data_IF_483341363203
#
_entry.id   IF_483341363203
#
_cell.length_a   1.000
_cell.length_b   1.000
_cell.length_c   1.000
_cell.angle_alpha   90.00
_cell.angle_beta   90.00
_cell.angle_gamma   90.00
#
_symmetry.space_group_name_H-M   'P 1'
#
loop_
_entity.id
_entity.type
_entity.pdbx_description
1 polymer ?
#
# COMPACT_ATOMS: atom_id res chain seq x y z
N UNK A 1 -30.87 -19.95 20.11
CA UNK A 1 -32.59 -20.24 20.56
C UNK A 1 -32.88 -20.71 19.00
N UNK A 2 -34.53 -21.38 18.94
CA UNK A 2 -35.01 -21.43 17.63
C UNK A 2 -34.57 -19.58 16.87
N UNK A 3 -34.03 -19.53 16.06
CA UNK A 3 -33.38 -18.60 15.51
C UNK A 3 -34.76 -17.33 15.12
N UNK A 4 -35.80 -18.03 15.29
CA UNK A 4 -37.05 -17.02 15.22
C UNK A 4 -37.59 -16.55 15.95
N UNK A 5 -37.27 -16.36 17.07
CA UNK A 5 -37.35 -15.98 18.42
C UNK A 5 -36.85 -14.47 18.28
N UNK A 6 -35.74 -14.72 17.72
CA UNK A 6 -34.80 -13.23 18.56
C UNK A 6 -35.32 -12.04 17.30
N UNK A 7 -35.35 -12.08 16.04
CA UNK A 7 -36.39 -10.70 15.16
C UNK A 7 -37.15 -10.48 15.75
N UNK A 8 -37.77 -11.57 16.68
CA UNK A 8 -39.54 -10.27 17.48
C UNK A 8 -39.52 -10.48 18.37
N UNK A 9 -38.03 -10.07 19.30
CA UNK A 9 -38.25 -10.00 20.50
C UNK A 9 -38.22 -8.27 20.64
N UNK A 10 -38.22 -7.88 21.57
CA UNK A 10 -38.70 -6.01 21.81
C UNK A 10 -37.30 -5.34 22.02
N UNK A 11 -37.23 -4.34 21.52
CA UNK A 11 -36.04 -3.33 22.42
C UNK A 11 -35.57 -3.72 23.44
N UNK A 12 -36.85 -3.62 24.34
CA UNK A 12 -36.13 -3.70 25.56
C UNK A 12 -36.18 -4.82 26.11
N UNK A 13 -36.48 -6.16 25.72
CA UNK A 13 -35.98 -7.89 26.12
C UNK A 13 -34.84 -7.43 25.59
N UNK A 14 -34.18 -6.94 24.74
CA UNK A 14 -32.58 -7.01 24.05
C UNK A 14 -31.82 -6.70 24.97
N UNK A 15 -32.31 -5.23 25.12
CA UNK A 15 -31.18 -4.29 25.74
C UNK A 15 -31.53 -5.02 27.55
N UNK A 16 -32.79 -5.98 27.86
CA UNK A 16 -32.32 -6.78 29.37
C UNK A 16 -31.55 -7.78 29.62
N UNK A 17 -31.14 -8.13 28.34
CA UNK A 17 -30.07 -9.38 28.23
C UNK A 17 -28.87 -9.49 29.09
N UNK A 18 -29.06 -10.38 29.75
CA UNK A 18 -27.32 -10.59 30.53
C UNK A 18 -25.96 -10.75 29.89
N UNK A 19 -24.93 -10.27 29.87
CA UNK A 19 -23.81 -10.47 29.06
C UNK A 19 -23.47 -11.87 28.88
N UNK A 20 -23.69 -12.68 29.69
CA UNK A 20 -24.20 -14.16 29.95
C UNK A 20 -24.94 -14.77 28.83
N UNK A 21 -25.85 -14.40 28.85
CA UNK A 21 -27.31 -14.61 27.84
C UNK A 21 -26.67 -14.31 26.72
N UNK A 22 -26.41 -13.24 26.26
CA UNK A 22 -25.76 -12.92 24.77
C UNK A 22 -24.56 -13.68 24.62
N UNK A 23 -23.53 -14.09 25.12
CA UNK A 23 -22.27 -15.14 25.08
C UNK A 23 -23.09 -16.46 25.33
N UNK A 24 -24.67 -16.87 25.12
CA UNK A 24 -24.82 -18.35 24.66
C UNK A 24 -25.80 -18.08 23.10
N UNK A 25 -25.40 -17.09 22.62
CA UNK A 25 -26.32 -16.53 21.44
C UNK A 25 -25.17 -18.18 20.19
N UNK A 26 -26.52 -18.18 19.19
CA UNK A 26 -25.32 -19.27 17.92
C UNK A 26 -25.74 -18.07 16.93
N UNK A 27 -24.76 -18.72 16.09
CA UNK A 27 -24.45 -17.74 14.81
C UNK A 27 -25.52 -17.30 14.20
N UNK A 28 -26.77 -18.06 14.31
CA UNK A 28 -28.23 -17.86 13.40
C UNK A 28 -28.92 -17.00 14.24
N UNK A 29 -28.40 -16.98 15.40
CA UNK A 29 -29.25 -16.14 16.38
C UNK A 29 -28.48 -14.51 16.43
N UNK A 30 -27.48 -14.49 16.19
CA UNK A 30 -26.73 -13.08 15.85
C UNK A 30 -26.95 -12.39 14.53
N UNK A 31 -27.09 -13.72 12.97
CA UNK A 31 -27.74 -13.40 12.24
C UNK A 31 -29.03 -12.70 12.11
N UNK A 32 -29.74 -13.16 13.12
CA UNK A 32 -31.31 -12.96 13.07
C UNK A 32 -31.32 -11.18 13.61
N UNK A 33 -30.01 -10.92 14.33
CA UNK A 33 -30.95 -9.58 14.83
C UNK A 33 -31.18 -8.13 14.01
N UNK A 34 -32.19 -7.73 14.16
CA UNK A 34 -32.26 -6.40 12.97
C UNK A 34 -31.36 -5.22 13.98
N UNK A 35 -31.17 -4.33 12.91
CA UNK A 35 -29.83 -2.69 13.17
C UNK A 35 -30.81 -2.35 14.26
N UNK A 36 -32.05 -2.23 14.47
CA UNK A 36 -32.41 -1.77 16.02
C UNK A 36 -32.32 -2.24 16.73
N UNK A 37 -32.33 -3.78 16.95
CA UNK A 37 -32.11 -4.59 18.12
C UNK A 37 -30.65 -4.75 18.57
N UNK A 38 -29.33 -4.39 17.27
CA UNK A 38 -27.96 -3.94 17.54
C UNK A 38 -28.06 -2.91 18.59
N UNK A 39 -28.76 -1.63 18.44
CA UNK A 39 -28.21 -0.25 18.27
C UNK A 39 -29.52 -0.31 19.98
N UNK A 40 -30.31 -1.19 20.51
CA UNK A 40 -30.25 -1.45 21.46
C UNK A 40 -29.83 -2.09 22.48
N UNK A 41 -28.53 -2.67 22.29
CA UNK A 41 -27.44 -3.41 22.88
C UNK A 41 -26.57 -2.53 23.68
N UNK A 42 -26.26 -3.07 24.86
CA UNK A 42 -24.84 -2.46 25.57
C UNK A 42 -23.81 -2.51 25.03
N UNK A 43 -23.05 -1.58 25.27
CA UNK A 43 -21.49 -1.87 24.75
C UNK A 43 -20.87 -3.18 25.31
N UNK A 44 -21.27 -3.44 26.67
CA UNK A 44 -21.03 -4.50 26.96
C UNK A 44 -21.89 -6.01 26.69
N UNK A 45 -22.85 -5.63 26.91
CA UNK A 45 -23.49 -6.71 25.68
C UNK A 45 -22.92 -7.08 24.16
N UNK A 46 -22.81 -6.07 23.63
CA UNK A 46 -22.12 -6.31 22.18
C UNK A 46 -20.15 -7.09 22.37
N UNK A 47 -19.96 -6.36 23.74
CA UNK A 47 -18.60 -6.73 23.68
C UNK A 47 -18.73 -8.11 24.77
N UNK A 48 -19.82 -8.87 24.85
CA UNK A 48 -19.86 -10.58 25.32
C UNK A 48 -20.48 -11.37 23.68
N UNK A 49 -20.37 -10.63 22.54
CA UNK A 49 -20.52 -11.37 22.02
C UNK A 49 -19.25 -12.01 21.42
N UNK A 50 -19.58 -13.52 21.04
CA UNK A 50 -18.57 -14.22 20.65
C UNK A 50 -17.79 -13.90 19.34
N UNK A 51 -16.64 -14.55 19.28
CA UNK A 51 -15.46 -13.84 17.73
C UNK A 51 -15.98 -14.79 16.55
N UNK A 52 -16.79 -16.12 16.95
CA UNK A 52 -17.32 -16.73 15.76
C UNK A 52 -19.03 -16.38 15.60
N UNK A 53 -19.67 -15.35 16.50
CA UNK A 53 -20.84 -15.10 16.25
C UNK A 53 -20.87 -13.41 15.31
N UNK A 54 -19.32 -12.67 15.77
CA UNK A 54 -19.17 -11.15 15.18
C UNK A 54 -19.23 -11.82 13.54
N UNK A 55 -18.35 -12.47 13.51
CA UNK A 55 -17.50 -13.25 11.78
C UNK A 55 -18.89 -13.47 11.20
N UNK A 56 -19.98 -13.47 11.78
CA UNK A 56 -21.18 -13.51 10.87
C UNK A 56 -22.24 -12.60 10.41
N UNK A 57 -21.80 -11.24 11.22
CA UNK A 57 -22.30 -10.08 11.48
C UNK A 57 -22.86 -9.42 9.82
N UNK A 58 -23.25 -9.11 9.61
CA UNK A 58 -23.61 -8.33 7.82
C UNK A 58 -22.94 -6.73 7.72
N UNK A 59 -22.70 -6.05 6.72
CA UNK A 59 -21.64 -4.75 6.89
C UNK A 59 -23.27 -3.87 7.34
N UNK A 60 -24.79 -4.22 6.85
CA UNK A 60 -25.80 -3.30 7.97
C UNK A 60 -25.70 -3.31 9.13
N UNK A 61 -25.32 -4.75 9.68
CA UNK A 61 -25.20 -4.72 10.96
C UNK A 61 -24.52 -4.20 11.80
N UNK A 62 -23.20 -4.04 10.78
CA UNK A 62 -22.05 -3.55 11.33
C UNK A 62 -22.26 -1.61 11.34
N UNK A 63 -22.69 -1.32 10.16
CA UNK A 63 -22.44 -0.10 10.03
C UNK A 63 -23.79 0.65 11.19
N UNK A 64 -24.94 -0.24 11.46
CA UNK A 64 -26.02 0.49 12.65
C UNK A 64 -25.46 0.66 13.79
N UNK A 65 -23.94 -0.10 14.30
CA UNK A 65 -23.35 0.25 15.56
C UNK A 65 -23.20 1.68 16.11
N UNK A 66 -23.07 1.90 17.29
CA UNK A 66 -22.79 3.09 17.26
C UNK A 66 -21.26 3.47 17.78
N UNK A 67 -20.72 4.97 17.26
CA UNK A 67 -19.22 5.27 17.65
C UNK A 67 -18.89 4.15 19.20
N UNK A 68 -19.96 4.52 20.49
CA UNK A 68 -19.49 4.16 21.95
C UNK A 68 -19.11 2.52 21.28
N UNK A 69 -19.80 1.94 20.88
CA UNK A 69 -20.19 0.19 20.57
C UNK A 69 -19.14 0.22 20.28
N UNK A 70 -18.83 0.76 18.85
CA UNK A 70 -17.14 -0.28 18.15
C UNK A 70 -16.04 0.39 19.06
N UNK A 71 -15.76 1.05 19.73
CA UNK A 71 -14.90 1.43 20.73
C UNK A 71 -15.36 0.36 21.82
N UNK A 72 -16.39 -0.04 22.56
CA UNK A 72 -16.04 -0.94 23.41
C UNK A 72 -15.72 -2.61 22.92
N UNK A 73 -15.72 -3.00 21.75
CA UNK A 73 -15.68 -4.17 21.02
C UNK A 73 -14.30 -4.62 21.36
N UNK A 74 -13.39 -5.70 21.91
CA UNK A 74 -12.37 -6.18 21.86
C UNK A 74 -11.75 -6.58 20.79
N UNK A 75 -10.14 -6.30 20.70
CA UNK A 75 -9.58 -6.95 19.78
C UNK A 75 -9.71 -7.47 18.90
N UNK A 76 -10.07 -8.87 19.57
CA UNK A 76 -10.38 -10.27 19.31
C UNK A 76 -11.62 -10.37 18.08
N UNK A 77 -12.61 -9.47 18.85
CA UNK A 77 -13.49 -9.39 17.70
C UNK A 77 -13.24 -8.14 16.34
N UNK A 78 -12.90 -7.25 16.40
CA UNK A 78 -12.48 -6.56 15.55
C UNK A 78 -11.34 -7.41 14.29
N UNK A 79 -10.69 -7.81 14.96
CA UNK A 79 -9.94 -9.16 14.20
C UNK A 79 -10.87 -10.52 13.57
N UNK A 80 -12.08 -10.52 14.23
CA UNK A 80 -13.02 -11.59 13.80
C UNK A 80 -13.91 -11.20 12.50
N UNK A 81 -14.12 -10.04 12.19
CA UNK A 81 -15.27 -9.38 11.14
C UNK A 81 -14.83 -9.83 10.12
N UNK A 82 -15.59 -10.29 9.24
CA UNK A 82 -15.50 -10.70 7.36
C UNK A 82 -14.92 -9.20 6.60
N UNK A 83 -14.43 -9.50 5.56
CA UNK A 83 -14.14 -8.05 4.45
C UNK A 83 -15.40 -7.92 4.42
N UNK A 84 -16.51 -8.89 4.08
CA UNK A 84 -17.80 -7.88 3.35
C UNK A 84 -18.40 -7.26 4.71
N UNK A 85 -17.91 -7.79 6.12
CA UNK A 85 -19.00 -6.99 7.31
C UNK A 85 -17.98 -5.21 7.28
N UNK A 86 -16.66 -5.63 7.31
CA UNK A 86 -15.88 -4.31 6.79
C UNK A 86 -16.33 -3.03 6.32
N UNK A 87 -16.75 -3.46 4.78
CA UNK A 87 -17.22 -2.70 4.31
C UNK A 87 -18.75 -1.95 4.68
N UNK A 88 -19.14 -2.02 5.57
CA UNK A 88 -20.50 -1.30 6.13
C UNK A 88 -19.73 -0.12 7.49
N UNK A 89 -18.18 -0.53 7.58
CA UNK A 89 -17.96 0.65 8.93
C UNK A 89 -18.10 1.94 8.01
N UNK A 90 -18.43 3.07 9.23
CA UNK A 90 -18.97 4.35 8.93
C UNK A 90 -17.56 5.25 8.69
N UNK A 91 -17.27 6.08 8.63
CA UNK A 91 -16.17 7.46 8.59
C UNK A 91 -15.86 7.32 10.46
N UNK A 92 -17.32 7.90 11.23
CA UNK A 92 -17.01 7.99 12.28
C UNK A 92 -16.91 6.84 13.26
N UNK A 93 -17.09 5.72 13.10
CA UNK A 93 -17.41 4.27 13.35
C UNK A 93 -15.70 3.77 13.36
N UNK A 94 -14.62 4.55 12.00
CA UNK A 94 -13.57 4.26 12.18
C UNK A 94 -12.80 4.93 13.16
N UNK A 95 -13.11 6.56 12.79
CA UNK A 95 -11.98 7.61 14.09
C UNK A 95 -12.61 6.80 15.74
N UNK A 96 -13.39 6.43 15.74
CA UNK A 96 -13.71 5.76 17.24
C UNK A 96 -13.26 4.49 17.59
N UNK A 97 -12.28 3.68 16.63
CA UNK A 97 -11.46 2.92 16.58
C UNK A 97 -10.10 3.17 17.78
N UNK A 98 -9.94 2.44 18.77
CA UNK A 98 -8.49 2.78 19.26
C UNK A 98 -7.20 2.13 18.60
N UNK A 99 -6.14 2.86 18.69
CA UNK A 99 -4.98 2.02 18.20
C UNK A 99 -4.71 0.90 18.40
N UNK A 100 -5.15 0.37 19.75
CA UNK A 100 -4.98 -1.66 20.22
C UNK A 100 -6.40 -2.16 18.96
N UNK A 101 -7.04 -1.83 18.48
CA UNK A 101 -8.24 -2.37 17.74
C UNK A 101 -7.73 -2.08 16.47
N UNK A 102 -7.34 -1.11 16.12
CA UNK A 102 -6.52 -1.46 14.96
C UNK A 102 -5.21 -2.16 14.70
N UNK A 103 -4.51 -2.44 15.17
CA UNK A 103 -3.31 -3.26 15.28
C UNK A 103 -4.59 -4.07 14.86
N UNK A 104 -5.05 -5.07 15.30
CA UNK A 104 -5.70 -6.01 15.46
C UNK A 104 -6.64 -6.13 13.84
N UNK A 105 -7.19 -5.37 12.87
CA UNK A 105 -6.88 -5.63 11.54
C UNK A 105 -6.23 -6.70 11.00
N UNK A 106 -6.81 -7.29 9.94
CA UNK A 106 -6.34 -8.24 9.09
C UNK A 106 -5.62 -7.91 7.96
N UNK A 107 -4.96 -8.27 6.86
CA UNK A 107 -4.62 -7.71 5.21
C UNK A 107 -6.04 -8.66 4.49
N UNK A 108 -6.77 -9.53 5.40
CA UNK A 108 -7.82 -9.67 4.82
C UNK A 108 -8.94 -9.30 4.99
N UNK A 109 -9.31 -8.36 5.84
CA UNK A 109 -10.31 -7.31 6.74
C UNK A 109 -9.96 -5.90 5.33
N UNK A 110 -8.86 -5.42 5.19
CA UNK A 110 -8.52 -3.99 4.90
C UNK A 110 -9.16 -4.01 3.39
N UNK A 111 -9.03 -5.03 2.32
CA UNK A 111 -9.84 -4.77 1.00
C UNK A 111 -11.55 -4.58 1.22
N UNK A 112 -12.41 -4.88 2.48
CA UNK A 112 -13.72 -4.43 2.58
C UNK A 112 -14.04 -2.96 2.84
N UNK A 113 -13.05 -2.46 3.47
CA UNK A 113 -12.82 -0.96 4.10
C UNK A 113 -13.23 -0.21 2.58
N UNK A 114 -14.37 0.71 3.02
CA UNK A 114 -14.27 1.70 1.80
C UNK A 114 -13.32 2.74 2.13
N UNK A 115 -13.45 3.52 0.39
CA UNK A 115 -11.47 4.30 0.57
C UNK A 115 -12.26 5.72 1.47
N UNK A 116 -13.58 6.21 1.66
CA UNK A 116 -13.92 7.03 3.13
C UNK A 116 -13.91 6.77 3.65
N UNK A 117 -13.59 4.98 4.23
CA UNK A 117 -13.28 4.84 5.58
C UNK A 117 -11.98 4.76 5.88
N UNK A 118 -11.38 4.36 4.56
CA UNK A 118 -9.87 4.23 4.51
C UNK A 118 -9.18 6.19 4.76
N UNK A 119 -9.49 6.69 4.13
CA UNK A 119 -9.71 8.43 4.23
C UNK A 119 -9.91 8.90 5.32
N UNK A 120 -10.80 8.08 6.22
CA UNK A 120 -11.50 8.87 7.97
C UNK A 120 -10.55 8.31 9.12
N UNK A 121 -9.79 7.41 8.74
CA UNK A 121 -8.22 7.07 9.85
C UNK A 121 -7.65 8.31 10.23
N UNK A 122 -7.65 8.33 11.40
CA UNK A 122 -6.10 9.29 12.11
C UNK A 122 -4.82 9.11 12.11
N UNK A 123 -4.31 9.65 12.04
CA UNK A 123 -2.76 10.18 11.79
C UNK A 123 -1.95 8.59 12.80
N UNK A 124 -2.58 9.09 14.24
CA UNK A 124 -2.10 7.86 15.02
C UNK A 124 -2.76 6.09 14.65
N UNK A 125 -3.96 6.35 14.07
CA UNK A 125 -4.52 4.97 13.53
C UNK A 125 -3.53 4.18 12.40
N UNK A 126 -3.14 5.33 11.54
CA UNK A 126 -2.46 5.00 10.37
C UNK A 126 -0.78 4.24 10.65
N UNK A 127 -0.32 5.19 12.02
CA UNK A 127 1.14 4.32 12.60
C UNK A 127 0.76 3.20 13.34
N UNK A 128 -0.42 2.84 13.61
CA UNK A 128 -0.97 1.77 14.46
C UNK A 128 -0.88 0.82 13.23
N UNK A 129 -1.57 0.92 11.93
CA UNK A 129 -1.71 -0.36 11.21
C UNK A 129 -0.37 -1.23 11.04
N UNK A 130 -0.56 -2.45 10.88
CA UNK A 130 0.58 -3.30 11.18
C UNK A 130 0.93 -3.62 9.70
N UNK A 131 2.21 -4.24 9.07
CA UNK A 131 2.41 -4.18 7.77
C UNK A 131 1.88 -5.25 7.27
N UNK A 132 1.63 -6.52 8.12
CA UNK A 132 0.77 -7.54 7.89
C UNK A 132 -0.92 -6.53 7.12
N UNK A 133 -1.77 -5.79 8.10
CA UNK A 133 -2.26 -5.08 7.23
C UNK A 133 -2.40 -4.54 6.04
N UNK A 134 -1.23 -3.41 6.05
CA UNK A 134 -0.84 -2.60 5.10
C UNK A 134 -0.62 -2.81 3.73
N UNK A 135 -0.36 -4.43 4.22
CA UNK A 135 -0.06 -5.42 2.89
C UNK A 135 -1.50 -5.69 2.02
N UNK A 136 -2.55 -5.72 2.49
CA UNK A 136 -4.21 -5.74 2.56
C UNK A 136 -4.90 -4.40 1.32
N UNK A 137 -4.10 -3.38 1.55
CA UNK A 137 -4.23 -2.13 0.80
C UNK A 137 -4.21 -1.87 -0.25
N UNK A 138 -5.40 -2.04 -1.36
CA UNK A 138 -5.26 -1.72 -2.44
C UNK A 138 -5.00 0.06 -3.53
N UNK A 139 -4.63 0.06 -4.26
CA UNK A 139 -4.23 1.01 -5.20
C UNK A 139 -5.37 2.25 -4.80
N UNK A 140 -6.57 2.21 -5.05
CA UNK A 140 -7.36 2.84 -4.62
C UNK A 140 -8.02 3.30 -3.00
N UNK A 141 -7.41 2.70 -2.03
CA UNK A 141 -7.67 2.62 -0.76
C UNK A 141 -6.40 3.85 -0.34
N UNK A 142 -4.78 3.41 -1.24
CA UNK A 142 -3.22 4.05 -1.11
C UNK A 142 -4.13 5.68 -1.77
N UNK A 143 -4.42 5.91 -2.53
CA UNK A 143 -4.81 7.00 -3.32
C UNK A 143 -6.12 7.79 -2.67
N UNK A 144 -6.85 6.98 -1.60
CA UNK A 144 -7.59 8.15 -0.71
C UNK A 144 -7.08 8.24 0.25
N UNK A 145 -5.71 7.95 1.44
CA UNK A 145 -5.48 8.47 2.44
C UNK A 145 -4.65 9.91 1.77
N UNK A 146 -4.61 10.57 3.02
CA UNK A 146 -4.65 11.82 2.90
C UNK A 146 -3.01 12.17 2.91
N UNK A 147 -2.46 13.40 2.64
CA UNK A 147 -0.83 13.69 1.94
C UNK A 147 -0.09 13.19 3.50
N UNK A 148 -0.81 13.97 4.82
CA UNK A 148 -0.49 13.67 6.11
C UNK A 148 -0.55 12.05 6.72
N UNK A 149 -1.23 11.28 6.03
CA UNK A 149 -1.27 10.18 6.19
C UNK A 149 -0.20 9.64 5.50
N UNK A 150 -0.27 9.66 4.49
CA UNK A 150 1.77 9.57 3.74
C UNK A 150 2.53 9.68 4.60
N UNK A 151 2.86 10.74 5.01
CA UNK A 151 4.21 11.09 5.28
C UNK A 151 4.21 10.63 7.00
N UNK A 152 3.31 9.81 7.95
CA UNK A 152 3.22 9.37 9.36
C UNK A 152 3.47 7.81 8.60
N UNK A 153 3.44 7.17 7.89
CA UNK A 153 3.95 5.88 7.55
C UNK A 153 5.29 5.62 7.76
N UNK A 154 5.65 4.76 8.91
CA UNK A 154 6.76 4.42 8.69
C UNK A 154 7.52 3.45 7.49
N UNK A 155 8.81 3.49 7.58
CA UNK A 155 9.66 2.78 6.56
C UNK A 155 9.39 1.39 6.31
N UNK A 156 9.01 0.67 7.36
CA UNK A 156 8.55 -0.62 7.56
C UNK A 156 6.82 -1.01 6.91
N UNK A 157 5.95 -0.05 7.28
CA UNK A 157 4.80 0.28 6.75
C UNK A 157 4.93 0.95 5.24
N UNK A 158 5.21 1.74 4.76
CA UNK A 158 5.68 2.09 3.59
C UNK A 158 6.35 0.64 2.76
N UNK A 159 7.31 0.38 3.28
CA UNK A 159 7.86 -1.24 2.24
C UNK A 159 7.30 -2.38 2.23
N UNK A 160 6.16 -2.14 3.01
CA UNK A 160 4.97 -3.15 2.75
C UNK A 160 3.83 -3.01 2.29
N UNK A 161 3.99 -1.68 1.08
CA UNK A 161 2.87 -1.95 0.05
C UNK A 161 3.02 -2.52 -0.72
N UNK A 162 2.47 -3.28 -1.15
CA UNK A 162 2.30 -3.63 -2.70
C UNK A 162 2.41 -3.02 -4.07
N UNK A 163 2.86 -3.94 -5.07
CA UNK A 163 3.46 -2.51 -6.21
C UNK A 163 1.61 -1.76 -7.23
N UNK A 164 0.26 -2.87 -6.64
CA UNK A 164 -0.36 -2.22 -7.15
C UNK A 164 -1.20 -1.22 -6.21
N UNK A 165 -0.57 -1.61 -5.12
CA UNK A 165 -1.05 -0.22 -3.54
C UNK A 165 -0.10 0.89 -4.28
N UNK A 166 1.08 0.87 -4.22
CA UNK A 166 1.78 1.28 -4.49
C UNK A 166 1.55 2.69 -6.20
N UNK A 167 0.25 2.18 -6.91
CA UNK A 167 -0.47 2.64 -8.09
C UNK A 167 -1.67 3.76 -7.38
N UNK A 168 -1.48 3.62 -6.33
CA UNK A 168 -2.67 4.44 -5.78
C UNK A 168 -1.85 6.14 -5.55
N UNK A 169 -0.37 5.79 -5.18
CA UNK A 169 0.14 7.29 -4.69
C UNK A 169 -0.05 8.22 -5.97
N UNK A 170 -0.40 9.80 -5.13
CA UNK A 170 -0.12 10.94 -6.14
C UNK A 170 0.54 11.78 -6.43
N UNK A 171 0.41 12.54 -6.76
CA UNK A 171 1.78 13.25 -7.30
C UNK A 171 2.02 14.30 -6.12
N UNK A 172 0.70 14.60 -5.44
CA UNK A 172 0.59 15.48 -3.92
C UNK A 172 1.78 14.68 -2.80
N UNK A 173 1.82 13.89 -2.81
CA UNK A 173 2.37 12.56 -1.92
C UNK A 173 3.95 12.53 -1.80
N UNK A 174 4.36 13.00 -3.23
CA UNK A 174 5.97 13.22 -3.76
C UNK A 174 6.60 13.72 -2.29
N UNK A 175 6.24 15.04 -2.28
CA UNK A 175 7.12 15.91 -1.56
C UNK A 175 7.03 15.66 -0.03
N UNK A 176 6.03 14.45 0.60
CA UNK A 176 6.50 14.11 1.71
C UNK A 176 7.30 12.64 2.23
N UNK A 177 7.41 11.89 0.58
CA UNK A 177 8.73 10.97 0.85
C UNK A 177 9.89 11.02 1.51
N UNK A 178 9.97 10.62 2.13
CA UNK A 178 11.31 10.46 2.94
C UNK A 178 12.22 9.93 2.00
N UNK A 179 13.53 10.06 2.13
CA UNK A 179 14.78 8.71 1.32
C UNK A 179 14.44 7.46 2.22
N UNK A 180 14.35 7.36 3.61
CA UNK A 180 14.26 6.33 4.33
C UNK A 180 13.19 5.29 3.83
N UNK A 181 11.58 5.77 2.99
CA UNK A 181 10.92 4.81 2.69
C UNK A 181 11.21 4.62 0.96
N UNK A 182 12.11 5.43 0.42
CA UNK A 182 12.38 5.20 -0.63
C UNK A 182 13.34 4.26 -0.87
N UNK A 183 14.56 4.29 -0.14
CA UNK A 183 15.98 2.96 0.17
C UNK A 183 14.71 1.80 0.61
N UNK A 184 13.91 1.73 1.71
CA UNK A 184 13.13 0.51 1.89
C UNK A 184 12.62 -0.12 0.58
N UNK A 185 12.24 0.83 -0.50
CA UNK A 185 11.58 0.09 -1.54
C UNK A 185 12.38 -1.27 -2.42
N UNK A 186 12.03 -2.15 -2.39
CA UNK A 186 12.17 -3.36 -3.05
C UNK A 186 11.96 -4.13 -4.96
N UNK A 187 12.78 -4.36 -5.32
CA UNK A 187 12.70 -4.47 -6.82
C UNK A 187 11.15 -4.86 -7.50
N UNK A 188 10.54 -5.73 -6.33
CA UNK A 188 8.79 -6.06 -6.39
C UNK A 188 7.66 -4.55 -6.35
N UNK A 189 8.26 -3.94 -5.73
CA UNK A 189 7.59 -2.51 -5.60
C UNK A 189 7.56 -1.30 -7.00
N UNK A 190 8.88 -1.50 -7.69
CA UNK A 190 9.30 -0.68 -8.26
C UNK A 190 8.28 -0.41 -9.47
N UNK A 191 7.83 -1.67 -10.06
CA UNK A 191 6.38 -1.66 -11.18
C UNK A 191 5.48 -1.01 -10.53
N UNK A 192 5.18 -0.34 -9.70
CA UNK A 192 4.15 0.37 -8.94
C UNK A 192 4.16 1.61 -9.18
N UNK A 193 5.14 2.18 -9.20
CA UNK A 193 5.54 3.70 -9.16
C UNK A 193 5.34 4.08 -10.52
N UNK A 194 4.23 5.33 -10.84
CA UNK A 194 3.89 5.29 -12.26
C UNK A 194 4.77 6.73 -12.66
N UNK A 195 5.09 6.55 -13.96
CA UNK A 195 5.77 7.75 -14.86
C UNK A 195 5.65 8.71 -14.12
N UNK A 196 4.31 9.18 -13.66
CA UNK A 196 4.05 10.52 -13.06
C UNK A 196 4.51 10.63 -11.77
N UNK A 197 4.66 9.85 -11.41
CA UNK A 197 5.02 9.97 -9.88
C UNK A 197 6.61 9.63 -9.50
N UNK A 198 7.21 9.42 -10.78
CA UNK A 198 8.55 9.38 -10.83
C UNK A 198 8.83 10.91 -11.70
N UNK A 199 8.30 11.77 -12.55
CA UNK A 199 8.72 12.53 -13.33
C UNK A 199 8.55 14.16 -12.22
N UNK A 200 7.72 13.48 -10.99
CA UNK A 200 7.33 14.37 -10.11
C UNK A 200 8.71 14.51 -9.15
N UNK A 201 9.55 13.19 -9.19
CA UNK A 201 10.82 13.30 -7.58
C UNK A 201 11.76 14.08 -8.09
N UNK A 202 12.67 15.12 -7.33
CA UNK A 202 13.87 15.57 -7.22
C UNK A 202 15.13 14.40 -7.55
N UNK A 203 15.80 15.15 -8.17
CA UNK A 203 17.07 14.30 -7.96
C UNK A 203 17.70 13.61 -7.07
N UNK A 204 17.68 14.96 -5.65
CA UNK A 204 18.07 14.06 -4.46
C UNK A 204 16.76 12.76 -4.39
N UNK A 205 15.77 12.72 -4.58
CA UNK A 205 14.76 11.54 -4.06
C UNK A 205 15.32 10.30 -5.17
N UNK A 206 15.39 10.61 -6.44
CA UNK A 206 16.05 9.31 -7.47
C UNK A 206 17.48 9.14 -6.91
N UNK A 207 18.25 9.77 -6.49
CA UNK A 207 19.48 9.22 -6.37
C UNK A 207 19.59 8.69 -4.70
N UNK A 208 18.69 8.65 -4.30
CA UNK A 208 18.80 7.39 -3.05
C UNK A 208 17.79 6.49 -3.29
N UNK A 209 17.42 5.67 -4.57
CA UNK A 209 17.00 4.61 -4.90
C UNK A 209 17.99 3.30 -4.67
N UNK A 210 17.58 2.52 -3.80
CA UNK A 210 18.81 1.00 -3.98
C UNK A 210 19.07 0.35 -5.10
N UNK A 211 20.10 0.20 -5.19
CA UNK A 211 20.83 -0.33 -6.40
C UNK A 211 19.38 -2.00 -6.54
N UNK A 212 18.82 -2.34 -5.36
CA UNK A 212 18.15 -3.47 -5.98
C UNK A 212 16.45 -3.31 -6.07
N UNK A 213 16.62 -2.03 -5.83
CA UNK A 213 15.04 -0.94 -6.12
C UNK A 213 15.14 -0.76 -7.58
N UNK A 214 16.20 0.04 -8.67
CA UNK A 214 16.61 -0.03 -9.96
C UNK A 214 16.26 -1.25 -10.57
N UNK A 215 17.11 -2.21 -10.34
CA UNK A 215 17.09 -3.80 -10.91
C UNK A 215 15.12 -4.27 -11.17
N UNK A 216 14.33 -3.09 -11.22
CA UNK A 216 12.91 -3.44 -11.16
C UNK A 216 12.45 -2.61 -11.74
N UNK A 217 13.46 -1.07 -12.52
CA UNK A 217 12.58 -0.50 -13.05
C UNK A 217 12.52 -0.78 -14.97
N UNK A 218 11.38 -0.48 -15.46
CA UNK A 218 11.12 -0.98 -16.95
C UNK A 218 11.14 0.11 -17.60
N UNK A 219 10.76 0.49 -18.95
CA UNK A 219 11.46 1.48 -20.19
C UNK A 219 10.75 2.43 -19.93
N UNK A 220 8.88 2.41 -19.58
CA UNK A 220 8.23 3.04 -19.29
C UNK A 220 8.64 4.11 -17.74
N UNK A 221 9.81 3.71 -16.59
CA UNK A 221 9.74 4.46 -15.73
C UNK A 221 11.35 5.03 -15.97
N UNK A 222 12.40 4.20 -16.84
CA UNK A 222 13.49 5.00 -17.19
C UNK A 222 12.98 6.27 -18.16
N UNK A 223 12.07 6.03 -19.00
CA UNK A 223 12.02 7.08 -19.85
C UNK A 223 11.12 8.14 -18.95
N UNK A 224 10.61 8.01 -18.26
CA UNK A 224 10.10 9.11 -17.20
C UNK A 224 10.90 9.99 -16.49
N UNK A 225 12.32 9.51 -15.99
CA UNK A 225 13.35 10.51 -15.64
C UNK A 225 13.90 11.45 -16.53
N UNK A 226 14.31 12.74 -16.13
CA UNK A 226 14.84 13.79 -16.80
C UNK A 226 16.48 13.28 -16.69
N UNK A 227 17.01 14.02 -17.66
CA UNK A 227 17.96 14.18 -17.63
C UNK A 227 19.38 14.18 -16.65
N UNK A 228 18.68 15.29 -15.55
CA UNK A 228 19.18 15.53 -14.43
C UNK A 228 19.01 14.63 -13.29
N UNK A 229 17.85 14.04 -13.69
CA UNK A 229 17.71 12.11 -12.62
C UNK A 229 18.51 11.49 -12.92
N UNK A 230 18.81 11.01 -14.03
CA UNK A 230 19.89 10.31 -14.53
C UNK A 230 21.36 10.86 -14.12
N UNK A 231 21.41 11.97 -14.38
CA UNK A 231 22.83 12.57 -13.75
C UNK A 231 23.31 12.11 -12.36
N UNK A 232 22.53 12.06 -11.13
CA UNK A 232 22.55 11.65 -10.14
C UNK A 232 22.59 10.15 -9.41
N UNK A 233 22.32 9.41 -10.41
CA UNK A 233 22.47 7.85 -10.18
C UNK A 233 24.28 7.82 -9.90
N UNK A 234 24.24 6.66 -8.93
CA UNK A 234 25.94 6.32 -9.39
C UNK A 234 25.85 5.62 -10.49
N UNK A 235 27.52 5.00 -10.44
CA UNK A 235 27.82 4.53 -11.13
C UNK A 235 27.01 2.53 -10.49
N UNK A 236 27.28 2.30 -9.62
CA UNK A 236 26.40 1.07 -8.84
C UNK A 236 24.83 1.17 -9.34
N UNK A 237 24.51 1.94 -9.25
CA UNK A 237 23.14 2.28 -9.47
C UNK A 237 22.54 1.81 -11.12
N UNK A 238 23.72 2.44 -11.55
CA UNK A 238 23.17 2.66 -13.23
C UNK A 238 23.22 0.87 -13.72
N UNK A 239 24.65 0.37 -13.14
CA UNK A 239 24.89 -1.01 -13.72
C UNK A 239 23.31 -1.72 -12.95
N UNK A 240 22.75 -1.58 -11.85
CA UNK A 240 22.11 -1.72 -11.97
C UNK A 240 20.89 -1.93 -12.61
N UNK A 241 20.98 -1.52 -13.66
CA UNK A 241 19.59 -1.45 -14.82
C UNK A 241 19.22 -2.27 -15.64
N UNK A 242 18.02 -2.58 -15.51
CA UNK A 242 17.65 -4.36 -16.15
C UNK A 242 17.94 -3.59 -17.59
N UNK A 243 18.25 -4.83 -18.50
CA UNK A 243 18.07 -4.58 -19.74
C UNK A 243 17.30 -4.58 -20.49
N UNK A 244 16.14 -4.77 -20.39
CA UNK A 244 14.76 -4.22 -20.77
C UNK A 244 13.80 -2.85 -20.31
N UNK A 245 14.91 -2.37 -19.48
CA UNK A 245 14.52 -0.69 -19.23
C UNK A 245 15.43 0.08 -19.98
N UNK A 246 16.56 0.03 -20.30
CA UNK A 246 17.33 0.76 -21.13
C UNK A 246 16.70 1.29 -22.64
N UNK A 247 15.81 0.71 -23.43
CA UNK A 247 15.07 1.25 -24.48
C UNK A 247 13.91 2.54 -23.72
N UNK A 248 14.10 2.69 -22.60
CA UNK A 248 13.77 4.01 -21.85
C UNK A 248 14.59 5.45 -22.34
N UNK A 249 16.14 4.97 -22.18
CA UNK A 249 17.30 5.83 -22.25
C UNK A 249 17.20 6.62 -23.25
N UNK A 250 16.83 8.01 -22.71
CA UNK A 250 16.31 8.97 -24.13
C UNK A 250 18.08 9.35 -25.06
N UNK A 251 18.11 9.65 -26.12
CA UNK A 251 19.57 9.75 -26.63
C UNK A 251 20.43 10.91 -25.78
N UNK A 252 19.40 11.99 -25.80
CA UNK A 252 20.28 13.07 -24.98
C UNK A 252 20.37 12.49 -23.48
N UNK A 253 19.85 11.90 -23.04
CA UNK A 253 20.20 11.10 -21.52
C UNK A 253 21.74 10.18 -21.96
N UNK A 254 21.78 9.17 -22.73
CA UNK A 254 22.97 8.85 -23.01
C UNK A 254 24.01 9.90 -23.27
N UNK A 255 23.96 11.12 -24.05
CA UNK A 255 25.02 12.02 -24.68
C UNK A 255 25.45 12.92 -22.84
N UNK A 256 24.36 12.53 -21.55
CA UNK A 256 24.84 13.80 -20.94
C UNK A 256 25.21 12.16 -19.65
N UNK A 257 25.34 10.72 -19.83
CA UNK A 257 25.99 10.05 -18.69
C UNK A 257 27.28 10.06 -18.85
N UNK A 258 27.47 10.25 -17.33
CA UNK A 258 29.26 10.40 -16.89
C UNK A 258 30.17 9.18 -18.18
N UNK A 259 31.32 9.35 -17.68
CA UNK A 259 32.10 8.30 -18.19
C UNK A 259 32.41 6.76 -17.29
N UNK A 260 32.21 7.47 -16.35
CA UNK A 260 32.11 6.34 -14.80
C UNK A 260 30.49 5.88 -14.95
N UNK A 261 29.46 6.24 -15.36
CA UNK A 261 28.07 5.53 -15.90
C UNK A 261 28.66 4.49 -16.97
N UNK A 262 28.77 4.88 -17.93
CA UNK A 262 29.50 4.28 -19.09
C UNK A 262 30.66 3.51 -18.57
N UNK A 263 31.22 2.93 -18.06
CA UNK A 263 32.14 2.21 -17.99
C UNK A 263 31.85 0.98 -17.22
N UNK A 264 30.75 1.55 -16.41
CA UNK A 264 30.07 -0.10 -15.94
C UNK A 264 28.87 -0.31 -17.07
N UNK A 265 28.58 -0.54 -18.06
CA UNK A 265 27.36 -0.77 -18.62
C UNK A 265 27.80 -2.28 -19.21
N UNK A 266 27.52 -3.53 -18.82
CA UNK A 266 27.45 -4.48 -18.53
C UNK A 266 27.20 -5.06 -20.30
N UNK A 267 27.34 -5.87 -20.53
CA UNK A 267 27.68 -6.33 -21.82
C UNK A 267 25.68 -7.06 -22.17
N UNK A 268 25.55 -7.58 -21.22
CA UNK A 268 24.19 -7.38 -20.81
C UNK A 268 22.95 -6.69 -21.54
N UNK A 269 23.54 -5.17 -20.90
CA UNK A 269 22.95 -3.73 -20.73
C UNK A 269 22.84 -3.59 -22.23
N UNK A 270 23.97 -3.47 -22.99
CA UNK A 270 24.06 -3.18 -24.43
C UNK A 270 23.55 -3.55 -25.41
N UNK A 271 22.94 -4.69 -25.58
CA UNK A 271 21.86 -5.33 -26.47
C UNK A 271 20.25 -4.46 -26.05
N UNK A 272 20.29 -4.31 -24.73
CA UNK A 272 18.89 -2.84 -24.48
C UNK A 272 18.79 -1.32 -24.89
N UNK A 273 19.75 -1.06 -25.45
CA UNK A 273 19.76 0.45 -25.67
C UNK A 273 19.44 0.07 -27.04
N UNK A 274 19.18 1.96 -27.58
CA UNK A 274 18.62 2.09 -28.83
C UNK A 274 20.03 2.29 -29.61
N UNK A 275 19.90 1.77 -31.01
CA UNK A 275 20.62 2.27 -31.92
C UNK A 275 20.76 3.67 -31.66
N UNK A 276 19.98 4.82 -31.77
CA UNK A 276 20.41 5.85 -31.67
C UNK A 276 21.38 6.62 -30.18
N UNK A 277 21.27 6.02 -29.34
CA UNK A 277 21.72 6.19 -28.20
C UNK A 277 23.39 5.72 -28.28
N UNK A 278 23.78 4.66 -28.98
CA UNK A 278 24.75 4.12 -29.13
C UNK A 278 25.33 4.82 -29.91
N UNK A 279 24.76 5.66 -31.10
CA UNK A 279 25.20 6.47 -31.81
C UNK A 279 25.87 7.84 -31.24
N UNK A 280 25.23 8.63 -30.21
CA UNK A 280 25.18 9.94 -29.23
C UNK A 280 26.26 9.72 -28.10
N UNK A 281 26.96 8.45 -27.97
CA UNK A 281 28.22 8.19 -27.02
C UNK A 281 29.34 9.31 -28.02
N UNK A 282 29.58 10.16 -26.70
CA UNK A 282 30.61 10.61 -27.17
C UNK A 282 32.29 10.10 -27.29
N UNK A 283 33.08 10.51 -27.51
CA UNK A 283 34.66 9.71 -27.74
C UNK A 283 35.16 9.49 -26.62
N UNK A 284 35.17 10.38 -25.60
CA UNK A 284 35.49 9.82 -24.22
C UNK A 284 34.54 8.74 -23.53
N UNK A 285 33.51 9.00 -23.81
CA UNK A 285 32.25 8.06 -23.50
C UNK A 285 32.61 6.72 -23.95
N UNK A 286 32.66 6.76 -25.04
CA UNK A 286 33.35 5.33 -26.21
C UNK A 286 34.78 4.80 -25.68
N UNK A 287 35.32 6.07 -25.17
CA UNK A 287 37.00 5.30 -24.66
C UNK A 287 36.54 4.59 -23.22
N UNK A 288 35.61 4.86 -22.43
CA UNK A 288 35.19 4.43 -20.95
C UNK A 288 34.58 3.16 -21.02
N UNK A 289 34.14 2.60 -22.08
CA UNK A 289 33.41 1.08 -22.47
C UNK A 289 34.14 -0.01 -22.42
N UNK A 290 33.79 -0.79 -20.86
CA UNK A 290 34.96 -1.93 -20.97
C UNK A 290 35.10 -3.33 -21.90
N UNK A 291 35.88 -3.45 -22.39
CA UNK A 291 36.16 -4.80 -23.60
C UNK A 291 34.83 -5.59 -23.71
N UNK A 292 34.05 -5.72 -22.72
CA UNK A 292 33.03 -6.74 -22.61
C UNK A 292 31.72 -5.55 -23.45
N UNK A 293 31.15 -5.12 -22.95
CA UNK A 293 30.21 -3.81 -23.82
C UNK A 293 30.72 -3.73 -25.28
N UNK A 294 32.26 -3.19 -25.51
CA UNK A 294 32.80 -3.48 -26.61
C UNK A 294 32.41 -4.65 -28.15
N UNK A 295 32.64 -5.62 -27.15
CA UNK A 295 32.39 -6.92 -28.19
C UNK A 295 30.49 -7.43 -28.13
N UNK A 296 29.92 -6.80 -26.97
CA UNK A 296 28.52 -6.84 -27.07
C UNK A 296 28.45 -5.80 -28.54
N UNK A 297 28.19 -4.51 -28.30
CA UNK A 297 28.32 -4.03 -29.67
C UNK A 297 28.23 -4.35 -30.67
N UNK A 298 29.69 -4.82 -31.15
CA UNK A 298 29.94 -5.50 -31.99
C UNK A 298 28.69 -6.97 -32.76
N UNK A 299 28.30 -7.68 -31.42
CA UNK A 299 27.35 -8.37 -31.94
C UNK A 299 26.39 -7.78 -32.56
N UNK A 300 25.74 -6.78 -32.34
CA UNK A 300 24.21 -5.93 -32.25
C UNK A 300 24.08 -5.39 -33.36
N UNK A 301 25.54 -5.17 -34.54
CA UNK A 301 25.55 -4.76 -35.61
C UNK A 301 25.60 -5.61 -37.28
#
# INVERSE_FOLDING_TARGET
>A
MASSIISTMSLTKIAALTTKQIAGFQTADVAALSTAQIVAMSPEQLAAISTKNVAVLTSVQLGAMLTEDIAALTTLQIGAFSSAAMAGLTPEQVIALSTAQVTSLTSKQIPGLSTVAVQSLTPDQVVALTTAAVTGLSGSQVGALEVADIAVLSTAQFAALSSKALLGLQVDDVPVLTSAQLIGLSVKQIPGLSAEIITAMSPEQIGVFSTAALGGINATQLLALETADIAVLTPDQFAALPSKALPGLQTEDTAALTVEQIAVLSAKQIPGLMPASIGALTPEQTAALSTAALAALSSTN
#
